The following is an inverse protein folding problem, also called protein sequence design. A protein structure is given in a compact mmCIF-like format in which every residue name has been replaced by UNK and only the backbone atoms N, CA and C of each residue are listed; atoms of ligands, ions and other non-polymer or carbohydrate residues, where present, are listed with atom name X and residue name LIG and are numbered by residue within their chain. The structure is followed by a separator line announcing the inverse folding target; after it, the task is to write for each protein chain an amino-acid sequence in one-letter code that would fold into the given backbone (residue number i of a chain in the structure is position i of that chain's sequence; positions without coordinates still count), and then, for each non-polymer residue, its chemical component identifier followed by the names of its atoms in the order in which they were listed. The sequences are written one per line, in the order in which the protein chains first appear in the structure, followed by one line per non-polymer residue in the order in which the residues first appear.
data_IF_149153273943
#
_entry.id   IF_149153273943
#
_cell.length_a   1.000
_cell.length_b   1.000
_cell.length_c   1.000
_cell.angle_alpha   90.00
_cell.angle_beta   90.00
_cell.angle_gamma   90.00
#
_symmetry.space_group_name_H-M   'P 1'
#
loop_
_entity.id
_entity.type
_entity.pdbx_description
1 polymer ?
#
# COMPACT_ATOMS: atom_id res chain seq x y z
N UNK A 1 -15.20 2.50 17.25
CA UNK A 1 -16.19 1.85 15.72
C UNK A 1 -17.47 3.08 15.49
N UNK A 2 -17.68 3.60 16.87
CA UNK A 2 -18.90 4.66 16.09
C UNK A 2 -17.89 6.02 15.33
N UNK A 3 -16.92 5.99 15.52
CA UNK A 3 -16.46 7.16 14.85
C UNK A 3 -16.16 6.84 12.90
N UNK A 4 -16.26 5.59 12.52
CA UNK A 4 -16.15 5.27 11.10
C UNK A 4 -17.14 5.17 10.58
N UNK A 5 -18.50 4.54 11.66
CA UNK A 5 -19.72 4.57 10.89
C UNK A 5 -20.09 6.31 10.54
N UNK A 6 -20.12 6.99 11.58
CA UNK A 6 -20.34 8.50 10.91
C UNK A 6 -19.66 9.13 9.81
N UNK A 7 -17.97 9.02 9.73
CA UNK A 7 -17.64 8.89 8.75
C UNK A 7 -18.28 8.44 7.63
N UNK A 8 -18.68 7.34 7.11
CA UNK A 8 -19.09 6.79 6.32
C UNK A 8 -20.27 7.44 6.30
N UNK A 9 -21.21 7.20 6.40
CA UNK A 9 -22.81 8.07 6.64
C UNK A 9 -22.25 9.63 5.87
N UNK A 10 -21.45 10.65 6.90
CA UNK A 10 -21.15 12.12 6.37
C UNK A 10 -20.74 11.89 4.60
N UNK A 11 -19.68 10.79 4.36
CA UNK A 11 -19.21 10.52 2.80
C UNK A 11 -20.14 10.17 1.99
N UNK A 12 -21.27 9.43 2.45
CA UNK A 12 -22.60 8.95 1.83
C UNK A 12 -23.58 10.02 1.19
N UNK A 13 -23.84 11.14 2.07
CA UNK A 13 -24.07 12.43 1.98
C UNK A 13 -23.20 13.34 1.09
N UNK A 14 -22.15 13.68 1.53
CA UNK A 14 -21.63 14.34 0.67
C UNK A 14 -21.58 13.83 -1.10
N UNK A 15 -21.02 12.75 -1.21
CA UNK A 15 -21.78 11.81 -2.51
C UNK A 15 -22.76 12.40 -3.72
N UNK A 16 -23.83 12.25 -2.58
CA UNK A 16 -25.47 12.62 -2.95
C UNK A 16 -25.39 13.83 -3.51
N UNK A 17 -24.97 14.67 -2.68
CA UNK A 17 -25.03 16.61 -2.93
C UNK A 17 -23.77 16.45 -4.17
N UNK A 18 -23.07 15.87 -4.80
CA UNK A 18 -21.82 16.12 -5.68
C UNK A 18 -23.18 15.61 -6.87
N UNK A 19 -23.87 14.46 -6.98
CA UNK A 19 -24.58 13.49 -8.03
C UNK A 19 -25.55 14.61 -7.98
N UNK A 20 -26.22 15.29 -7.24
CA UNK A 20 -27.34 16.14 -7.52
C UNK A 20 -27.32 17.66 -8.17
N UNK A 21 -26.40 18.25 -7.54
CA UNK A 21 -25.48 19.52 -8.02
C UNK A 21 -25.08 18.84 -9.84
N UNK A 22 -24.48 17.64 -9.93
CA UNK A 22 -24.45 17.79 -11.64
C UNK A 22 -25.51 17.53 -12.30
N UNK A 23 -27.07 16.95 -11.88
CA UNK A 23 -27.75 16.52 -12.41
C UNK A 23 -28.70 17.93 -12.56
N UNK A 24 -28.85 18.98 -11.51
CA UNK A 24 -29.82 19.88 -11.69
C UNK A 24 -28.95 21.07 -12.81
N UNK A 25 -27.78 21.00 -12.64
CA UNK A 25 -26.94 22.13 -13.12
C UNK A 25 -25.63 21.90 -14.53
N UNK A 26 -25.50 20.34 -14.27
CA UNK A 26 -24.53 20.13 -15.23
C UNK A 26 -25.06 19.52 -16.20
N UNK A 27 -26.05 18.60 -16.43
CA UNK A 27 -26.94 17.81 -17.60
C UNK A 27 -27.07 19.09 -18.44
N UNK A 28 -26.83 18.94 -20.03
CA UNK A 28 -26.82 19.93 -20.98
C UNK A 28 -25.87 20.77 -21.18
N UNK A 29 -24.88 21.05 -20.30
CA UNK A 29 -24.11 22.00 -20.40
C UNK A 29 -23.03 22.29 -21.41
N UNK A 30 -23.19 23.19 -22.09
CA UNK A 30 -22.40 23.65 -23.11
C UNK A 30 -20.63 23.22 -23.21
N UNK A 31 -20.46 23.73 -22.48
CA UNK A 31 -18.85 24.02 -21.78
C UNK A 31 -18.39 22.89 -21.22
N UNK A 32 -19.07 21.84 -20.86
CA UNK A 32 -18.73 20.12 -20.61
C UNK A 32 -18.95 19.46 -21.71
N UNK A 33 -19.98 19.64 -22.64
CA UNK A 33 -19.97 18.51 -24.02
C UNK A 33 -18.11 19.13 -25.26
N UNK A 34 -17.98 20.05 -24.77
CA UNK A 34 -16.69 21.10 -25.68
C UNK A 34 -15.37 20.26 -25.30
N UNK A 35 -15.29 20.00 -23.80
CA UNK A 35 -14.09 19.45 -23.30
C UNK A 35 -14.08 17.95 -23.30
N UNK A 36 -15.23 17.17 -23.53
CA UNK A 36 -15.26 15.59 -23.57
C UNK A 36 -14.38 15.22 -24.26
N UNK A 37 -14.11 15.15 -25.41
CA UNK A 37 -13.62 14.80 -26.91
C UNK A 37 -12.25 14.99 -26.42
N UNK A 38 -11.29 15.66 -25.35
CA UNK A 38 -10.00 15.92 -25.80
C UNK A 38 -9.15 14.83 -24.26
N UNK A 39 -9.33 13.39 -24.17
CA UNK A 39 -9.03 12.47 -23.58
C UNK A 39 -8.63 12.84 -21.89
N UNK A 40 -8.23 13.95 -21.59
CA UNK A 40 -7.05 14.09 -20.08
C UNK A 40 -7.07 15.21 -19.41
N UNK A 41 -7.75 16.38 -19.69
CA UNK A 41 -7.93 17.91 -18.51
C UNK A 41 -9.05 17.84 -18.35
N UNK A 42 -10.48 17.31 -18.43
CA UNK A 42 -11.63 17.49 -18.43
C UNK A 42 -12.48 18.02 -17.42
N UNK A 43 -12.02 18.24 -16.49
CA UNK A 43 -12.61 18.84 -15.34
C UNK A 43 -12.23 20.22 -14.88
N UNK A 44 -10.96 20.49 -15.16
CA UNK A 44 -10.16 21.85 -14.54
C UNK A 44 -10.79 22.99 -15.11
N UNK A 45 -11.55 23.30 -15.98
CA UNK A 45 -12.14 24.56 -16.27
C UNK A 45 -13.03 24.79 -15.05
N UNK A 46 -14.22 24.09 -15.23
CA UNK A 46 -15.15 24.15 -14.48
C UNK A 46 -14.66 24.03 -13.07
N UNK A 47 -13.79 23.34 -12.20
CA UNK A 47 -13.08 23.51 -10.95
C UNK A 47 -12.62 24.80 -10.72
N UNK A 48 -12.05 25.54 -11.38
CA UNK A 48 -11.51 26.80 -11.22
C UNK A 48 -12.10 28.00 -11.92
N UNK A 49 -13.19 27.91 -12.51
CA UNK A 49 -14.15 28.98 -13.59
C UNK A 49 -15.63 29.24 -13.07
N UNK A 50 -15.71 27.65 -12.59
CA UNK A 50 -17.42 27.99 -12.24
C UNK A 50 -17.71 27.83 -10.62
N UNK A 51 -19.07 28.48 -10.57
CA UNK A 51 -19.22 28.47 -9.10
C UNK A 51 -19.51 26.98 -8.99
N UNK A 52 -20.43 26.02 -9.63
CA UNK A 52 -20.82 24.79 -9.64
C UNK A 52 -19.94 23.99 -9.12
N UNK A 53 -18.69 24.36 -10.46
CA UNK A 53 -17.74 23.11 -10.46
C UNK A 53 -16.73 23.26 -9.09
N UNK A 54 -16.66 24.61 -8.64
CA UNK A 54 -15.65 25.02 -7.21
C UNK A 54 -16.18 24.19 -6.24
N UNK A 55 -17.30 24.43 -5.84
CA UNK A 55 -18.57 23.54 -4.86
C UNK A 55 -18.36 22.29 -5.25
N UNK A 56 -18.39 21.61 -6.36
CA UNK A 56 -18.39 20.19 -6.56
C UNK A 56 -17.11 19.99 -6.27
N UNK A 57 -15.54 20.21 -6.40
CA UNK A 57 -14.24 20.38 -6.08
C UNK A 57 -14.43 20.50 -4.73
N UNK A 58 -14.83 21.67 -3.86
CA UNK A 58 -14.52 21.63 -2.54
C UNK A 58 -14.88 20.15 -1.78
N UNK A 59 -16.60 19.72 -2.28
CA UNK A 59 -17.09 18.53 -1.97
C UNK A 59 -16.01 17.22 -1.94
N UNK A 60 -15.75 17.47 -3.20
CA UNK A 60 -14.50 16.15 -3.62
C UNK A 60 -13.26 16.01 -2.92
N UNK A 61 -13.19 17.15 -2.41
CA UNK A 61 -11.53 17.38 -1.41
C UNK A 61 -12.36 17.06 -0.43
N UNK A 62 -13.53 17.21 0.41
CA UNK A 62 -13.58 16.58 2.01
C UNK A 62 -13.74 15.07 2.04
N UNK A 63 -14.28 14.59 0.32
CA UNK A 63 -14.21 13.51 0.75
C UNK A 63 -12.22 12.68 0.71
N UNK A 64 -11.78 13.39 0.39
CA UNK A 64 -10.71 12.94 0.25
C UNK A 64 -9.66 13.68 1.52
N UNK A 65 -10.28 14.22 2.52
CA UNK A 65 -9.99 14.72 3.75
C UNK A 65 -8.97 13.83 4.79
N UNK A 66 -7.91 13.77 5.00
CA UNK A 66 -7.76 12.84 5.86
C UNK A 66 -7.26 11.14 5.02
N UNK A 67 -7.32 10.66 3.75
CA UNK A 67 -6.67 10.22 2.57
C UNK A 67 -5.42 10.93 2.53
N UNK A 68 -5.07 11.91 2.17
CA UNK A 68 -4.14 12.78 1.39
C UNK A 68 -3.04 13.00 2.99
N UNK A 69 -4.00 13.16 4.30
CA UNK A 69 -2.64 12.96 5.37
C UNK A 69 -1.95 11.32 5.37
N UNK A 70 -2.67 10.72 5.91
CA UNK A 70 -2.30 9.50 5.60
C UNK A 70 -1.18 8.69 4.54
N UNK A 71 -1.24 9.52 3.33
CA UNK A 71 -0.51 9.08 2.34
C UNK A 71 0.44 9.55 2.22
N UNK A 72 0.31 11.12 2.70
CA UNK A 72 1.58 12.28 3.27
C UNK A 72 2.35 11.57 4.10
N UNK A 73 1.91 10.93 5.21
CA UNK A 73 2.85 10.57 6.55
C UNK A 73 3.16 9.07 5.90
N UNK A 74 2.82 8.41 5.24
CA UNK A 74 3.58 6.68 4.63
C UNK A 74 4.47 7.81 3.63
N UNK A 75 4.25 8.87 2.98
CA UNK A 75 5.59 8.84 1.76
C UNK A 75 6.82 9.40 2.83
N UNK A 76 6.80 10.28 4.01
CA UNK A 76 7.26 10.89 4.72
C UNK A 76 8.18 9.65 5.63
N UNK A 77 7.61 8.70 6.05
CA UNK A 77 7.80 7.06 6.74
C UNK A 77 8.41 6.46 5.54
N UNK A 78 8.09 6.44 4.82
CA UNK A 78 8.86 5.88 3.26
C UNK A 78 9.97 5.88 3.21
N UNK A 79 10.19 7.43 3.53
CA UNK A 79 11.51 8.43 2.64
C UNK A 79 12.38 8.55 4.05
N UNK A 80 11.73 8.34 5.32
CA UNK A 80 12.95 8.07 6.41
C UNK A 80 13.77 6.58 6.27
N UNK A 81 12.71 5.60 5.91
CA UNK A 81 13.21 3.98 5.79
C UNK A 81 13.71 4.05 4.53
N UNK A 82 14.08 5.00 3.68
CA UNK A 82 14.95 4.82 2.02
C UNK A 82 16.15 5.43 3.12
N UNK A 83 16.94 6.53 3.60
CA UNK A 83 17.74 7.16 4.02
C UNK A 83 18.13 6.43 5.18
N UNK A 84 17.54 5.49 6.27
CA UNK A 84 17.90 4.56 6.74
C UNK A 84 18.48 2.92 5.88
N UNK A 85 18.06 2.57 5.16
CA UNK A 85 18.10 1.76 4.10
C UNK A 85 19.85 2.21 3.42
N UNK A 86 19.66 3.21 2.81
CA UNK A 86 20.94 3.26 2.38
C UNK A 86 21.99 3.75 3.01
N UNK A 87 22.00 4.15 4.67
CA UNK A 87 22.96 3.88 5.32
C UNK A 87 23.20 2.14 5.74
N UNK A 88 22.40 1.71 6.00
CA UNK A 88 22.57 -0.33 6.14
C UNK A 88 23.10 -0.77 4.94
N UNK A 89 22.96 -0.59 3.78
CA UNK A 89 23.58 -1.33 2.33
C UNK A 89 25.19 -0.20 2.39
N UNK A 90 25.62 0.72 3.00
CA UNK A 90 27.09 1.21 3.01
C UNK A 90 27.76 0.72 3.95
N UNK A 91 27.13 0.51 5.31
CA UNK A 91 27.54 -0.40 6.28
C UNK A 91 27.51 -1.93 6.02
N UNK A 92 27.03 -1.96 5.34
CA UNK A 92 27.26 -4.13 4.59
C UNK A 92 28.05 -4.39 3.85
N UNK A 93 28.64 -3.01 3.05
CA UNK A 93 29.72 -2.96 2.68
C UNK A 93 31.15 -2.98 3.22
N UNK A 94 31.07 -2.57 4.44
CA UNK A 94 32.31 -2.20 5.56
C UNK A 94 31.55 -3.73 6.02
N UNK A 95 31.48 -4.87 6.02
CA UNK A 95 31.37 -6.46 6.16
C UNK A 95 30.57 -6.25 7.75
N UNK A 96 29.84 -5.44 8.55
CA UNK A 96 29.46 -5.28 9.35
C UNK A 96 27.81 -6.28 9.71
N UNK A 97 27.84 -7.61 10.45
CA UNK A 97 26.50 -7.61 10.88
C UNK A 97 25.26 -6.99 10.45
N UNK A 98 24.38 -7.74 9.70
CA UNK A 98 22.72 -6.76 10.29
C UNK A 98 22.24 -6.60 11.63
N UNK A 99 22.79 -7.18 12.73
CA UNK A 99 22.63 -6.83 14.07
C UNK A 99 23.24 -5.69 14.38
N UNK A 100 24.40 -5.63 14.10
CA UNK A 100 25.71 -4.28 14.64
C UNK A 100 25.20 -3.38 13.93
N UNK A 101 24.41 -3.24 12.35
CA UNK A 101 23.90 -2.06 11.49
C UNK A 101 22.82 -1.67 12.56
N UNK A 102 21.84 -2.86 12.45
CA UNK A 102 20.60 -2.30 13.27
C UNK A 102 20.71 -1.50 14.73
N UNK A 103 21.52 -2.15 15.60
CA UNK A 103 22.19 -1.40 16.54
C UNK A 103 22.47 0.12 16.56
N UNK A 104 23.39 0.59 15.30
CA UNK A 104 23.92 1.44 14.63
C UNK A 104 23.00 2.35 14.79
N UNK A 105 21.75 1.85 13.58
CA UNK A 105 20.80 2.71 13.20
C UNK A 105 19.66 2.97 13.96
N UNK A 106 19.90 2.30 15.36
CA UNK A 106 18.42 2.29 16.54
C UNK A 106 17.40 1.54 16.00
N UNK A 107 17.36 0.84 15.29
CA UNK A 107 16.10 -0.14 14.93
C UNK A 107 16.66 -1.21 14.84
N UNK A 108 15.13 -2.07 15.25
CA UNK A 108 15.37 -3.61 15.09
C UNK A 108 15.76 -4.33 13.78
N UNK A 109 16.85 -5.19 14.18
CA UNK A 109 17.23 -6.20 12.85
C UNK A 109 16.07 -6.58 11.66
N UNK A 110 15.17 -7.16 12.35
CA UNK A 110 14.01 -7.65 11.37
C UNK A 110 13.51 -6.87 10.71
N UNK A 111 13.49 -5.54 11.02
CA UNK A 111 12.43 -4.76 10.61
C UNK A 111 13.90 -4.30 9.43
N UNK A 112 14.77 -3.66 9.79
CA UNK A 112 15.46 -3.32 9.00
C UNK A 112 16.10 -4.27 8.07
N UNK A 113 16.33 -5.32 8.03
CA UNK A 113 16.75 -6.27 7.01
C UNK A 113 14.80 -6.63 6.15
N UNK A 114 13.67 -6.41 6.68
CA UNK A 114 12.76 -6.51 5.56
C UNK A 114 12.49 -5.31 4.45
N UNK A 115 12.88 -3.69 5.51
CA UNK A 115 13.13 -2.88 4.39
C UNK A 115 13.68 -2.61 3.43
N UNK A 116 15.28 -3.31 3.94
CA UNK A 116 15.88 -3.38 2.73
C UNK A 116 15.73 -4.47 1.43
N UNK A 117 15.14 -5.66 2.24
CA UNK A 117 14.92 -6.29 0.98
C UNK A 117 13.96 -6.40 -0.16
N UNK A 118 12.68 -5.23 0.52
CA UNK A 118 11.80 -4.96 0.23
C UNK A 118 11.74 -3.76 -1.17
N UNK A 119 12.88 -3.34 -0.97
CA UNK A 119 13.76 -1.99 -1.92
C UNK A 119 14.41 -2.86 -2.76
N UNK A 120 15.45 -3.67 -2.62
CA UNK A 120 16.06 -4.72 -3.77
C UNK A 120 15.66 -5.42 -4.31
N UNK A 121 14.23 -5.86 -4.34
CA UNK A 121 13.00 -6.02 -5.24
C UNK A 121 12.73 -5.29 -5.89
N UNK A 122 12.02 -3.90 -5.57
CA UNK A 122 11.58 -2.77 -5.86
C UNK A 122 12.52 -2.16 -7.21
N UNK A 123 13.58 -2.59 -7.00
CA UNK A 123 15.26 -1.88 -7.47
C UNK A 123 15.42 -2.96 -9.11
N UNK A 124 14.67 -4.19 -8.55
CA UNK A 124 15.23 -5.06 -9.25
C UNK A 124 13.66 -4.99 -10.48
N UNK A 125 12.77 -5.08 -10.23
CA UNK A 125 11.64 -5.10 -10.57
C UNK A 125 11.47 -3.81 -11.66
N UNK A 126 12.19 -2.60 -10.44
CA UNK A 126 12.10 -1.87 -11.95
C UNK A 126 13.01 -1.60 -12.92
N UNK A 127 14.05 -2.26 -12.90
CA UNK A 127 15.54 -2.68 -13.65
C UNK A 127 14.63 -3.65 -14.42
N UNK A 128 14.13 -4.52 -14.32
CA UNK A 128 13.05 -5.59 -15.03
C UNK A 128 12.15 -4.70 -15.99
N UNK A 129 11.39 -3.73 -16.24
CA UNK A 129 10.88 -2.86 -16.74
C UNK A 129 11.19 -1.92 -17.52
N UNK A 130 12.20 -1.80 -17.24
CA UNK A 130 13.30 -0.42 -18.22
C UNK A 130 14.22 -1.48 -19.27
N UNK A 131 13.98 -2.95 -19.44
CA UNK A 131 15.04 -3.51 -20.19
C UNK A 131 14.21 -4.34 -21.22
N UNK A 132 12.72 -3.91 -21.02
CA UNK A 132 11.57 -4.45 -22.20
C UNK A 132 11.57 -3.46 -23.40
N UNK A 133 12.69 -2.84 -24.07
CA UNK A 133 12.83 -1.65 -24.87
C UNK A 133 13.87 -2.01 -26.16
N UNK A 134 13.62 -3.46 -26.57
CA UNK A 134 14.49 -3.92 -27.91
C UNK A 134 14.13 -5.10 -28.13
N UNK A 135 12.78 -5.62 -28.86
CA UNK A 135 12.95 -5.86 -30.32
C UNK A 135 11.88 -6.42 -30.90
N UNK A 136 11.03 -5.17 -31.47
CA UNK A 136 10.22 -5.77 -32.72
C UNK A 136 10.92 -4.90 -33.42
N UNK A 137 11.61 -5.35 -34.76
CA UNK A 137 11.93 -5.18 -35.87
C UNK A 137 10.86 -5.47 -36.52
N UNK A 138 10.01 -4.83 -36.98
CA UNK A 138 8.95 -4.83 -38.36
C UNK A 138 9.21 -4.99 -39.58
N UNK A 139 9.79 -6.33 -39.79
CA UNK A 139 9.59 -6.83 -41.00
C UNK A 139 8.67 -6.31 -42.01
N UNK A 140 9.42 -5.70 -43.09
CA UNK A 140 8.89 -5.08 -44.57
C UNK A 140 8.01 -5.80 -44.85
N UNK A 141 6.97 -5.25 -44.91
CA UNK A 141 6.31 -5.66 -46.35
C UNK A 141 6.60 -6.01 -48.10
N UNK A 142 7.03 -6.89 -48.34
CA UNK A 142 7.60 -7.11 -49.95
C UNK A 142 6.38 -6.87 -50.66
N UNK A 143 5.83 -6.00 -51.82
CA UNK A 143 4.40 -6.68 -52.76
C UNK A 143 5.81 -7.10 -54.16
N UNK A 144 4.98 -7.93 -54.23
CA UNK A 144 5.46 -8.54 -55.63
C UNK A 144 3.99 -9.07 -56.09
N UNK A 145 4.02 -9.02 -57.43
CA UNK A 145 2.93 -9.56 -58.28
C UNK A 145 3.34 -10.51 -59.44
N UNK A 146 2.20 -11.38 -59.41
CA UNK A 146 1.71 -11.78 -60.54
C UNK A 146 0.77 -13.24 -60.73
N UNK A 147 -0.42 -13.18 -61.89
CA UNK A 147 -0.79 -13.64 -62.10
C UNK A 147 -0.58 -15.06 -62.22
N UNK A 148 -0.89 -16.44 -62.31
CA UNK A 148 -1.62 -17.45 -63.23
C UNK A 148 -2.82 -18.60 -62.83
N UNK A 149 -3.81 -18.76 -63.95
CA UNK A 149 -4.85 -19.59 -63.99
C UNK A 149 -3.99 -21.20 -63.56
N UNK A 150 -4.82 -21.80 -62.62
CA UNK A 150 -4.39 -23.32 -63.08
C UNK A 150 -5.60 -24.12 -62.12
N UNK A 151 -6.42 -25.01 -63.15
CA UNK A 151 -7.56 -25.26 -62.32
C UNK A 151 -6.83 -26.86 -61.70
N UNK A 152 -6.28 -27.27 -60.73
CA UNK A 152 -6.18 -28.34 -60.04
C UNK A 152 -7.22 -29.31 -59.79
N UNK A 153 -6.85 -30.37 -60.30
CA UNK A 153 -7.72 -31.21 -60.20
C UNK A 153 -7.28 -32.30 -59.38
N UNK A 154 -8.37 -32.28 -58.27
CA UNK A 154 -7.28 -33.19 -57.01
C UNK A 154 -7.86 -34.51 -57.19
N UNK A 155 -7.05 -35.50 -57.45
CA UNK A 155 -7.52 -36.70 -57.43
C UNK A 155 -7.62 -37.38 -55.98
N UNK A 156 -8.77 -38.13 -55.98
CA UNK A 156 -9.40 -38.82 -55.00
C UNK A 156 -8.31 -39.05 -53.51
N UNK A 157 -7.40 -39.66 -54.00
CA UNK A 157 -6.11 -40.54 -52.89
C UNK A 157 -5.56 -39.18 -51.88
N UNK A 158 -5.57 -37.28 -52.74
CA UNK A 158 -4.45 -36.95 -51.48
C UNK A 158 -5.40 -36.23 -50.98
N UNK A 159 -6.94 -36.28 -51.47
CA UNK A 159 -7.97 -35.43 -49.83
C UNK A 159 -8.33 -36.34 -48.63
N UNK A 160 -8.21 -37.99 -49.00
CA UNK A 160 -8.26 -38.65 -48.14
C UNK A 160 -7.04 -38.87 -47.05
N UNK A 161 -5.86 -38.81 -47.63
CA UNK A 161 -4.51 -38.45 -46.76
C UNK A 161 -4.63 -36.82 -45.65
N UNK A 162 -4.63 -35.94 -46.57
CA UNK A 162 -5.56 -34.69 -45.54
C UNK A 162 -6.03 -34.60 -44.86
N UNK A 163 -7.52 -35.57 -44.54
CA UNK A 163 -8.55 -35.99 -43.70
C UNK A 163 -8.18 -36.98 -42.92
N UNK A 164 -7.46 -37.66 -43.05
CA UNK A 164 -6.69 -38.03 -41.55
C UNK A 164 -5.49 -37.44 -41.07
N UNK A 165 -4.72 -36.78 -41.79
CA UNK A 165 -4.08 -35.76 -40.71
C UNK A 165 -4.64 -34.51 -40.26
N UNK A 166 -5.72 -34.10 -40.89
CA UNK A 166 -7.01 -33.23 -39.86
C UNK A 166 -7.38 -33.66 -38.74
N UNK A 167 -7.89 -35.35 -39.13
CA UNK A 167 -8.20 -35.53 -38.03
C UNK A 167 -7.04 -36.13 -36.55
N UNK A 168 -6.42 -36.38 -36.81
CA UNK A 168 -5.44 -36.80 -36.23
C UNK A 168 -4.44 -35.52 -35.51
N UNK A 169 -4.30 -34.53 -36.19
CA UNK A 169 -3.99 -33.06 -35.79
C UNK A 169 -5.12 -32.52 -34.56
N UNK A 170 -6.45 -32.45 -35.02
CA UNK A 170 -7.62 -32.42 -34.25
C UNK A 170 -7.73 -33.48 -32.47
N UNK A 171 -7.50 -34.41 -32.53
CA UNK A 171 -7.06 -35.12 -31.47
C UNK A 171 -5.94 -34.22 -30.35
N UNK A 172 -4.84 -34.07 -31.34
CA UNK A 172 -3.55 -33.83 -30.47
C UNK A 172 -4.29 -32.32 -29.90
N UNK A 173 -4.85 -31.35 -30.66
CA UNK A 173 -5.96 -30.08 -30.21
C UNK A 173 -6.77 -30.45 -29.09
N UNK A 174 -7.08 -31.38 -29.61
CA UNK A 174 -8.66 -31.94 -28.24
C UNK A 174 -7.49 -32.20 -26.78
N UNK A 175 -6.25 -32.87 -26.82
CA UNK A 175 -5.92 -32.98 -25.96
C UNK A 175 -5.13 -32.51 -25.12
N UNK A 176 -4.02 -31.42 -25.97
CA UNK A 176 -3.75 -29.98 -25.61
C UNK A 176 -4.74 -29.36 -24.91
N UNK A 177 -5.93 -28.74 -25.27
CA UNK A 177 -6.82 -28.47 -24.43
C UNK A 177 -7.49 -28.33 -23.48
N UNK A 178 -7.40 -30.57 -23.30
CA UNK A 178 -7.87 -31.13 -21.43
C UNK A 178 -6.55 -30.83 -20.82
N UNK A 179 -5.13 -30.73 -21.41
CA UNK A 179 -4.03 -29.89 -20.82
C UNK A 179 -4.06 -28.95 -19.74
N UNK A 180 -4.54 -28.11 -20.88
CA UNK A 180 -4.36 -26.51 -20.11
C UNK A 180 -5.82 -26.40 -19.52
N UNK A 181 -7.21 -27.18 -19.72
CA UNK A 181 -8.09 -27.05 -18.68
C UNK A 181 -7.91 -27.52 -17.45
N UNK A 182 -7.12 -28.46 -17.11
CA UNK A 182 -6.83 -29.58 -16.03
C UNK A 182 -5.91 -28.56 -15.12
N UNK A 183 -4.45 -27.52 -16.18
CA UNK A 183 -3.44 -26.49 -15.15
C UNK A 183 -4.47 -25.15 -14.80
N UNK A 184 -5.43 -25.20 -15.79
CA UNK A 184 -6.23 -24.03 -15.23
C UNK A 184 -7.06 -24.01 -13.99
N UNK A 185 -7.29 -25.27 -13.58
CA UNK A 185 -8.35 -25.58 -12.76
C UNK A 185 -7.01 -25.87 -11.37
N UNK A 186 -6.17 -26.27 -11.69
CA UNK A 186 -5.04 -26.12 -10.45
C UNK A 186 -4.80 -24.80 -10.37
N UNK A 187 -4.52 -23.89 -11.37
CA UNK A 187 -4.33 -22.36 -10.81
C UNK A 187 -5.66 -21.87 -9.74
N UNK A 188 -6.85 -22.25 -10.82
CA UNK A 188 -7.90 -21.55 -9.59
C UNK A 188 -7.97 -22.35 -8.51
N UNK A 189 -7.51 -23.17 -8.31
CA UNK A 189 -8.07 -23.75 -6.49
C UNK A 189 -6.78 -23.05 -5.86
N UNK A 190 -5.24 -22.73 -6.64
CA UNK A 190 -4.28 -22.43 -5.75
C UNK A 190 -4.23 -21.01 -5.57
N UNK A 191 -5.40 -19.96 -6.11
CA UNK A 191 -5.69 -18.87 -5.82
C UNK A 191 -6.61 -18.66 -4.87
N UNK A 192 -7.91 -20.07 -4.85
CA UNK A 192 -8.70 -19.45 -4.08
C UNK A 192 -7.83 -20.15 -2.25
N UNK A 193 -7.08 -20.89 -2.61
CA UNK A 193 -6.51 -21.17 -1.20
C UNK A 193 -5.52 -20.27 -0.46
N UNK A 194 -4.55 -19.32 -1.51
CA UNK A 194 -4.23 -18.10 -1.45
C UNK A 194 -5.36 -16.74 -0.85
N UNK A 195 -6.32 -16.61 -1.10
CA UNK A 195 -7.31 -15.82 -0.76
C UNK A 195 -8.01 -15.71 0.34
N UNK A 196 -8.29 -17.25 0.60
CA UNK A 196 -8.43 -17.72 1.98
C UNK A 196 -7.32 -17.54 3.32
N UNK A 197 -6.15 -17.74 2.71
CA UNK A 197 -4.83 -17.56 3.99
C UNK A 197 -4.97 -16.02 3.85
N UNK A 198 -5.09 -15.17 3.18
CA UNK A 198 -4.49 -14.17 2.97
C UNK A 198 -6.52 -13.37 4.01
N UNK A 199 -7.24 -13.74 3.82
CA UNK A 199 -8.10 -13.19 5.03
C UNK A 199 -8.25 -13.82 6.56
N UNK A 200 -7.60 -14.78 6.55
CA UNK A 200 -6.76 -15.85 7.84
C UNK A 200 -6.19 -14.64 8.43
N UNK A 201 -4.83 -14.16 7.75
CA UNK A 201 -3.83 -13.36 8.27
C UNK A 201 -4.28 -11.75 8.24
N UNK A 202 -5.54 -11.24 7.63
CA UNK A 202 -5.79 -10.13 7.79
C UNK A 202 -6.34 -10.31 9.07
N UNK A 203 -7.27 -11.22 9.26
CA UNK A 203 -7.83 -11.55 10.79
C UNK A 203 -7.39 -11.17 11.83
N UNK A 204 -6.08 -12.44 11.81
CA UNK A 204 -5.14 -12.39 12.73
C UNK A 204 -3.94 -11.07 12.96
N UNK A 205 -3.61 -10.45 12.04
CA UNK A 205 -2.99 -8.95 11.56
C UNK A 205 -3.89 -8.08 12.61
N UNK A 206 -5.04 -7.75 12.07
CA UNK A 206 -6.57 -7.21 13.01
C UNK A 206 -6.13 -7.33 14.90
N UNK A 207 -6.64 -8.47 14.89
CA UNK A 207 -6.90 -9.08 16.45
C UNK A 207 -5.17 -8.27 17.30
N UNK A 208 -4.54 -8.77 16.37
CA UNK A 208 -2.87 -8.73 17.13
C UNK A 208 -2.92 -7.09 16.95
N UNK A 209 -2.98 -6.07 15.91
CA UNK A 209 -3.36 -4.57 16.65
C UNK A 209 -3.94 -4.33 17.49
N UNK A 210 -4.77 -4.77 17.65
CA UNK A 210 -6.05 -4.39 18.97
C UNK A 210 -5.39 -4.90 20.23
N UNK A 211 -4.62 -6.03 20.28
CA UNK A 211 -4.06 -6.08 21.40
C UNK A 211 -2.66 -5.37 22.06
N UNK A 212 -2.14 -5.12 20.43
CA UNK A 212 -0.77 -4.57 21.28
C UNK A 212 -1.39 -2.90 21.10
N UNK A 213 -2.81 -2.12 20.72
CA UNK A 213 -3.44 -0.77 21.27
C UNK A 213 -3.69 -1.00 22.91
N UNK A 214 -4.19 -2.56 23.54
CA UNK A 214 -4.51 -2.39 24.95
C UNK A 214 -3.27 -2.15 25.72
N UNK A 215 -1.82 -2.99 25.53
CA UNK A 215 -1.21 -3.39 25.95
C UNK A 215 -0.53 -1.78 26.19
N UNK A 216 -0.07 -1.23 24.71
CA UNK A 216 -0.09 0.10 25.14
C UNK A 216 -0.66 0.89 26.31
N UNK A 217 -2.23 1.02 26.35
CA UNK A 217 -2.96 1.48 26.83
C UNK A 217 -2.93 1.01 28.27
N UNK A 218 -2.27 -0.35 28.54
CA UNK A 218 -1.93 -0.36 30.09
C UNK A 218 -0.53 0.08 30.47
N UNK A 219 0.50 -0.05 29.53
CA UNK A 219 1.69 0.79 29.66
C UNK A 219 1.41 2.55 30.26
N UNK A 220 0.64 2.98 29.35
CA UNK A 220 0.83 4.74 29.90
C UNK A 220 -0.21 4.38 30.75
N UNK A 221 -0.96 3.34 31.60
CA UNK A 221 -0.99 4.12 32.95
C UNK A 221 -0.77 3.37 33.96
N UNK A 222 0.26 2.45 34.04
CA UNK A 222 1.15 2.34 34.74
C UNK A 222 2.07 3.04 34.73
N UNK A 223 2.64 3.97 33.77
CA UNK A 223 3.94 4.89 33.68
C UNK A 223 3.08 5.95 34.51
N UNK A 224 2.16 6.49 34.10
CA UNK A 224 1.39 7.19 35.26
C UNK A 224 1.44 7.23 36.65
N UNK A 225 1.13 6.11 37.13
CA UNK A 225 0.98 5.56 38.55
C UNK A 225 2.73 5.54 39.03
N UNK A 226 3.78 5.11 38.30
CA UNK A 226 4.81 4.90 38.70
C UNK A 226 5.77 6.41 39.15
N UNK A 227 5.46 7.62 38.02
CA UNK A 227 5.64 8.72 38.16
C UNK A 227 4.69 9.24 39.40
N UNK A 228 3.59 9.52 39.60
CA UNK A 228 2.81 9.73 41.06
C UNK A 228 3.64 9.07 42.29
N UNK A 229 3.70 7.62 41.78
CA UNK A 229 4.40 7.36 43.17
C UNK A 229 5.85 7.65 43.50
N UNK A 230 6.59 7.80 42.53
CA UNK A 230 8.36 8.96 42.57
C UNK A 230 7.80 10.08 42.97
N UNK A 231 6.82 10.73 42.50
CA UNK A 231 6.70 12.04 43.09
C UNK A 231 6.12 12.11 44.59
N UNK A 232 5.60 11.25 45.04
CA UNK A 232 5.35 11.08 46.82
C UNK A 232 6.45 10.30 47.42
N UNK A 233 7.20 9.76 46.74
CA UNK A 233 8.54 9.42 47.59
C UNK A 233 9.66 10.44 47.60
N UNK A 234 9.25 11.05 46.88
CA UNK A 234 10.42 12.50 46.92
C UNK A 234 10.13 13.30 48.16
N UNK A 235 8.58 13.59 47.68
CA UNK A 235 8.13 14.76 48.78
C UNK A 235 8.65 14.11 50.13
N UNK A 236 7.87 12.68 50.69
CA UNK A 236 8.67 12.02 51.75
C UNK A 236 9.62 11.94 51.95
N UNK A 237 11.02 12.10 51.03
CA UNK A 237 12.13 11.84 51.41
C UNK A 237 12.85 12.86 51.90
N UNK A 238 11.93 14.85 51.04
CA UNK A 238 12.29 16.16 51.60
C UNK A 238 11.88 16.39 52.88
N UNK A 239 10.64 15.85 53.06
CA UNK A 239 9.52 15.72 54.14
C UNK A 239 11.06 15.23 55.69
N UNK A 240 11.18 13.97 55.48
CA UNK A 240 12.38 13.24 56.20
C UNK A 240 13.66 14.03 56.49
N UNK A 241 14.44 14.75 55.53
CA UNK A 241 15.21 15.81 55.51
C UNK A 241 14.57 16.81 56.31
N UNK A 242 13.76 17.37 56.30
CA UNK A 242 13.58 18.88 56.99
C UNK A 242 12.94 18.68 58.16
N UNK A 243 12.52 17.10 58.78
CA UNK A 243 12.52 17.01 60.06
C UNK A 243 13.73 16.49 61.00
N UNK A 244 14.55 15.99 60.06
CA UNK A 244 15.81 15.54 61.02
C UNK A 244 16.61 16.79 61.26
N UNK A 245 16.61 17.80 59.91
CA UNK A 245 17.55 18.99 59.92
C UNK A 245 16.75 20.22 61.24
N UNK A 246 15.56 20.16 61.50
CA UNK A 246 14.55 20.48 62.61
C UNK A 246 15.32 20.01 64.14
N UNK A 247 15.00 18.68 64.15
CA UNK A 247 15.36 17.98 65.31
C UNK A 247 16.77 18.09 65.92
N UNK A 248 18.15 18.23 65.07
CA UNK A 248 19.53 18.87 64.45
C UNK A 248 19.75 20.05 65.75
N UNK A 249 18.66 21.31 64.60
CA UNK A 249 18.54 22.63 65.57
C UNK A 249 18.05 22.61 66.75
N UNK A 250 17.43 21.76 66.92
CA UNK A 250 16.56 21.55 68.88
C UNK A 250 17.81 21.04 69.35
N UNK A 251 18.30 19.83 69.01
CA UNK A 251 19.44 19.51 69.84
C UNK A 251 20.48 20.61 70.07
N UNK A 252 20.65 21.03 69.33
CA UNK A 252 22.04 22.06 69.25
C UNK A 252 21.38 23.36 70.17
N UNK A 253 20.29 23.53 70.01
CA UNK A 253 20.04 24.95 70.85
C UNK A 253 19.83 24.33 72.86
N UNK A 254 19.51 23.08 72.47
CA UNK A 254 19.16 22.74 73.97
C UNK A 254 20.60 22.07 75.25
N UNK A 255 22.05 21.66 73.98
CA UNK A 255 23.06 22.00 74.02
C UNK A 255 23.87 23.14 74.98
N UNK A 256 23.03 24.68 74.21
CA UNK A 256 23.82 25.85 74.56
C UNK A 256 23.25 26.46 75.72
N UNK A 257 22.15 25.51 75.90
CA UNK A 257 21.14 25.95 77.36
C UNK A 257 21.19 25.30 78.84
N UNK A 258 22.19 23.86 78.91
CA UNK A 258 22.70 23.26 79.69
C UNK A 258 23.81 23.50 80.05
#
# INVERSE_FOLDING_TARGET
MRTSHLKKNKNKSIRIQILNLQDEHCVGCKKIQAYRKSGNRKTSWCADNCRIGKRIKQLGETLLEGRNETMMEQMAEERNWDTLCERAEKLRGEKLSWAKIADRLGVSESTLYYNVAKRREKKENARKRIGVSKLFTTKEKAQGTNNENGKSVMTTPVILKEKEQLLQTLQTEQEARKGIEAEYERIKKQLQEREEAYTILLNESNQLSEKKWEVEAELRKTQIRISAAEETADMERKHRLECQARAQALGIALKAIL
#
